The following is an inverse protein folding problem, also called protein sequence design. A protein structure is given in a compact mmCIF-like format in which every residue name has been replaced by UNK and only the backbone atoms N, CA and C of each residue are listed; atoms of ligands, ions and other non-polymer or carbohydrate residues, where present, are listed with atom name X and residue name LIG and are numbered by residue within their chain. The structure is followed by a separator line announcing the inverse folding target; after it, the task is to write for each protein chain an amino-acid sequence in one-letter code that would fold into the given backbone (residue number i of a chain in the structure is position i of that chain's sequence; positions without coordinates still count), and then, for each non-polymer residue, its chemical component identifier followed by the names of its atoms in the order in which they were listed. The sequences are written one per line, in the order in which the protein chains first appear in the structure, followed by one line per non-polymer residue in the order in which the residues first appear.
data_IF_778754296514
#
_entry.id   IF_778754296514
#
_cell.length_a   1.000
_cell.length_b   1.000
_cell.length_c   1.000
_cell.angle_alpha   90.00
_cell.angle_beta   90.00
_cell.angle_gamma   90.00
#
_symmetry.space_group_name_H-M   'P 1'
#
loop_
_entity.id
_entity.type
_entity.pdbx_description
1 polymer ?
#
# COMPACT_ATOMS: atom_id res chain seq x y z
N UNK A 1 23.72 -17.50 -15.41
CA UNK A 1 22.57 -16.09 -15.73
C UNK A 1 21.21 -16.72 -14.53
N UNK A 2 20.88 -17.59 -14.61
CA UNK A 2 19.72 -17.73 -13.80
C UNK A 2 20.13 -18.02 -12.06
N UNK A 3 20.47 -18.86 -11.77
CA UNK A 3 21.86 -18.44 -10.47
C UNK A 3 22.34 -17.25 -10.18
N UNK A 4 22.69 -16.36 -10.75
CA UNK A 4 22.95 -15.12 -10.22
C UNK A 4 21.85 -14.26 -10.20
N UNK A 5 20.71 -14.04 -10.74
CA UNK A 5 19.66 -13.26 -10.66
C UNK A 5 19.08 -13.93 -9.67
N UNK A 6 18.96 -14.93 -8.92
CA UNK A 6 18.73 -16.04 -7.56
C UNK A 6 19.23 -15.45 -6.98
N UNK A 7 20.73 -15.13 -6.29
CA UNK A 7 21.21 -14.77 -5.81
C UNK A 7 20.90 -13.39 -5.52
N UNK A 8 20.71 -12.55 -6.60
CA UNK A 8 20.53 -10.93 -6.46
C UNK A 8 19.39 -11.05 -5.58
N UNK A 9 18.24 -11.91 -5.89
CA UNK A 9 16.93 -11.87 -5.30
C UNK A 9 17.37 -11.94 -3.70
N UNK A 10 18.34 -13.10 -3.32
CA UNK A 10 18.69 -13.25 -1.63
C UNK A 10 18.96 -12.51 -1.24
N UNK A 11 19.82 -11.27 -2.03
CA UNK A 11 20.84 -10.24 -1.56
C UNK A 11 19.82 -9.17 -1.34
N UNK A 12 18.79 -8.73 -2.26
CA UNK A 12 17.66 -7.82 -1.78
C UNK A 12 16.58 -8.01 -0.98
N UNK A 13 16.47 -9.63 -0.35
CA UNK A 13 15.65 -9.82 0.55
C UNK A 13 16.31 -9.48 1.67
N UNK A 14 17.53 -10.31 1.91
CA UNK A 14 18.58 -9.51 2.98
C UNK A 14 18.84 -7.89 3.36
N UNK A 15 18.77 -7.39 2.47
CA UNK A 15 18.94 -5.56 2.73
C UNK A 15 17.65 -5.21 2.99
N UNK A 16 16.61 -5.97 2.31
CA UNK A 16 14.80 -5.57 3.21
C UNK A 16 14.91 -5.78 4.45
N UNK A 17 15.30 -6.63 5.07
CA UNK A 17 15.07 -7.59 6.40
C UNK A 17 16.09 -6.62 7.07
N UNK A 18 17.56 -6.12 6.86
CA UNK A 18 18.26 -4.86 7.11
C UNK A 18 18.19 -3.74 7.06
N UNK A 19 16.72 -3.85 6.66
CA UNK A 19 15.76 -1.83 6.41
C UNK A 19 16.90 -1.33 5.23
N UNK A 20 17.32 -1.63 4.58
CA UNK A 20 18.14 -0.92 3.53
C UNK A 20 17.86 -0.80 1.69
N UNK A 21 16.70 0.12 1.95
CA UNK A 21 15.96 -0.10 0.81
C UNK A 21 16.77 0.57 -0.48
N UNK A 22 17.42 1.26 -0.16
CA UNK A 22 18.40 1.50 -1.33
C UNK A 22 19.07 0.36 -1.84
N UNK A 23 20.40 -0.32 -1.10
CA UNK A 23 20.57 -1.79 -1.27
C UNK A 23 19.75 -2.76 -1.95
N UNK A 24 18.21 -3.11 -1.69
CA UNK A 24 17.53 -3.66 -1.66
C UNK A 24 17.11 -3.54 -2.73
N UNK A 25 16.55 -2.31 -3.40
CA UNK A 25 16.00 -2.04 -5.00
C UNK A 25 17.49 -2.76 -6.11
N UNK A 26 18.77 -1.68 -5.73
CA UNK A 26 19.83 -2.39 -6.41
C UNK A 26 19.74 -3.71 -7.25
N UNK A 27 19.96 -4.62 -5.58
CA UNK A 27 19.72 -5.98 -5.54
C UNK A 27 18.92 -6.88 -6.81
N UNK A 28 17.75 -6.08 -6.54
CA UNK A 28 16.55 -6.94 -7.42
C UNK A 28 16.46 -5.79 -8.97
N UNK A 29 16.73 -4.88 -8.85
CA UNK A 29 17.51 -4.48 -10.36
C UNK A 29 18.63 -4.83 -10.75
N UNK A 30 19.50 -5.51 -10.20
CA UNK A 30 20.39 -6.33 -10.96
C UNK A 30 20.03 -7.76 -11.36
N UNK A 31 19.02 -8.23 -10.71
CA UNK A 31 18.24 -9.52 -10.67
C UNK A 31 17.62 -9.56 -12.02
N UNK A 32 16.64 -7.86 -12.02
CA UNK A 32 15.95 -8.01 -13.06
C UNK A 32 16.91 -7.75 -14.29
N UNK A 33 17.95 -7.47 -14.57
CA UNK A 33 18.87 -7.06 -15.97
C UNK A 33 19.33 -8.40 -16.38
N UNK A 34 19.72 -9.52 -15.51
CA UNK A 34 19.65 -10.97 -15.89
C UNK A 34 18.61 -11.45 -16.37
N UNK A 35 17.36 -11.45 -15.67
CA UNK A 35 16.03 -11.82 -16.02
C UNK A 35 15.19 -10.90 -16.14
N UNK A 36 14.50 -10.13 -17.17
CA UNK A 36 13.63 -8.80 -16.85
C UNK A 36 12.37 -9.42 -16.38
N UNK A 37 11.95 -10.51 -16.45
CA UNK A 37 10.25 -11.30 -16.40
C UNK A 37 10.83 -12.24 -14.67
N UNK A 38 11.78 -11.92 -14.17
CA UNK A 38 11.49 -12.71 -12.93
C UNK A 38 10.65 -12.01 -11.75
N UNK A 39 9.91 -13.33 -11.69
CA UNK A 39 8.26 -12.66 -11.19
C UNK A 39 8.45 -12.32 -9.27
N UNK A 40 9.65 -12.47 -8.48
CA UNK A 40 9.96 -12.20 -7.67
C UNK A 40 10.91 -10.95 -7.19
N UNK A 41 12.00 -10.48 -7.96
CA UNK A 41 12.23 -9.24 -7.96
C UNK A 41 11.61 -8.39 -8.54
N UNK A 42 10.56 -8.48 -9.52
CA UNK A 42 9.72 -7.47 -9.80
C UNK A 42 8.76 -6.89 -8.72
N UNK A 43 7.67 -7.75 -8.01
CA UNK A 43 6.92 -7.73 -7.21
C UNK A 43 7.53 -6.74 -5.94
N UNK A 44 8.70 -7.03 -5.50
CA UNK A 44 9.86 -7.00 -4.22
C UNK A 44 10.51 -5.47 -4.80
N UNK A 45 10.99 -5.44 -5.88
CA UNK A 45 11.73 -4.07 -6.37
C UNK A 45 10.34 -2.67 -6.67
N UNK A 46 8.88 -3.11 -6.72
CA UNK A 46 7.97 -2.19 -6.93
C UNK A 46 7.53 -2.12 -5.59
N UNK A 47 7.15 -3.09 -4.50
CA UNK A 47 7.06 -2.71 -2.88
C UNK A 47 8.26 -1.76 -2.09
N UNK A 48 9.75 -1.98 -2.49
CA UNK A 48 10.60 -1.36 -1.97
C UNK A 48 10.91 0.22 -2.85
N UNK A 49 9.90 0.51 -3.89
CA UNK A 49 10.39 1.87 -4.25
C UNK A 49 9.29 2.46 -4.13
N UNK A 50 7.86 1.95 -3.73
CA UNK A 50 7.04 2.67 -3.09
C UNK A 50 7.29 3.39 -1.85
N UNK A 51 7.64 2.37 -0.70
CA UNK A 51 8.53 2.89 0.07
C UNK A 51 9.45 3.60 0.20
N UNK A 52 10.22 4.10 -0.53
CA UNK A 52 11.23 4.61 -0.40
C UNK A 52 11.08 6.38 -0.87
N UNK A 53 9.78 6.22 -1.62
CA UNK A 53 9.12 7.30 -2.38
C UNK A 53 8.05 8.17 -1.05
N UNK A 54 7.58 6.91 -0.35
CA UNK A 54 6.40 7.78 1.04
C UNK A 54 7.41 8.61 2.12
N UNK A 55 8.33 9.09 2.47
CA UNK A 55 8.81 10.26 2.83
C UNK A 55 8.75 11.51 2.57
N UNK A 56 8.77 11.09 1.15
CA UNK A 56 8.75 12.81 0.09
C UNK A 56 7.50 13.55 0.57
N UNK A 57 7.16 14.44 1.21
CA UNK A 57 6.36 15.62 1.41
C UNK A 57 4.77 15.42 0.08
N UNK A 58 3.92 14.85 0.09
CA UNK A 58 2.93 14.83 -0.55
C UNK A 58 2.14 15.77 -1.29
N UNK A 59 2.45 17.43 -0.55
CA UNK A 59 2.19 18.74 -0.29
C UNK A 59 3.22 19.61 -1.58
N UNK A 60 4.02 18.79 -1.52
CA UNK A 60 5.29 19.41 -2.89
C UNK A 60 5.47 18.40 -4.31
N UNK A 61 5.60 19.05 -4.77
CA UNK A 61 5.87 18.58 -6.25
C UNK A 61 7.42 17.92 -6.07
N UNK A 62 7.47 16.71 -6.38
CA UNK A 62 9.00 15.47 -5.92
C UNK A 62 9.07 14.70 -7.59
N UNK A 63 10.00 15.11 -7.98
CA UNK A 63 10.39 14.41 -9.48
C UNK A 63 11.27 13.23 -9.12
N UNK A 64 11.69 13.02 -8.07
CA UNK A 64 12.24 11.94 -7.27
C UNK A 64 11.21 10.84 -7.16
N UNK A 65 10.29 11.14 -5.87
CA UNK A 65 9.45 10.56 -5.75
C UNK A 65 8.22 10.26 -7.08
N UNK A 66 7.90 10.83 -8.29
CA UNK A 66 7.02 10.66 -9.07
C UNK A 66 8.08 9.66 -10.13
N UNK A 67 9.02 9.82 -10.22
CA UNK A 67 9.67 8.58 -10.47
C UNK A 67 10.48 7.43 -9.84
N UNK A 68 10.25 7.07 -8.80
CA UNK A 68 9.98 6.31 -8.07
C UNK A 68 8.83 5.00 -8.03
N UNK A 69 7.91 6.13 -7.99
CA UNK A 69 6.56 5.27 -8.05
C UNK A 69 6.23 4.74 -9.37
N UNK A 70 6.46 6.07 -10.18
CA UNK A 70 6.34 5.31 -12.17
C UNK A 70 7.16 3.97 -12.11
N UNK A 71 8.29 3.87 -11.67
CA UNK A 71 9.24 2.85 -11.59
C UNK A 71 8.62 1.42 -10.92
N UNK A 72 8.15 2.04 -9.72
CA UNK A 72 7.15 0.86 -8.85
C UNK A 72 6.00 -0.10 -9.94
N UNK A 73 5.21 1.24 -10.48
CA UNK A 73 4.32 0.49 -11.09
C UNK A 73 4.56 -0.24 -12.68
N UNK A 74 5.73 0.16 -13.06
CA UNK A 74 6.50 -0.43 -14.05
C UNK A 74 7.05 -1.98 -13.44
N UNK A 75 7.62 -2.49 -12.39
CA UNK A 75 7.88 -3.62 -12.14
C UNK A 75 6.82 -4.32 -11.58
N UNK A 76 5.50 -3.66 -11.00
CA UNK A 76 4.54 -4.41 -10.46
C UNK A 76 3.61 -5.29 -11.72
N UNK A 77 3.80 -4.18 -12.99
CA UNK A 77 2.65 -4.58 -14.08
C UNK A 77 3.42 -5.70 -14.42
N UNK A 78 4.93 -5.89 -14.48
CA UNK A 78 5.57 -6.67 -14.90
C UNK A 78 5.50 -7.97 -14.56
N UNK A 79 5.14 -8.09 -12.81
CA UNK A 79 5.49 -9.01 -12.05
C UNK A 79 3.80 -9.64 -12.45
N UNK A 80 2.75 -8.91 -13.04
CA UNK A 80 1.43 -9.68 -12.89
C UNK A 80 1.11 -10.40 -14.57
N UNK A 81 2.55 -9.69 -15.61
CA UNK A 81 2.67 -10.52 -16.72
C UNK A 81 3.70 -11.64 -16.59
N UNK A 82 4.84 -11.83 -15.45
CA UNK A 82 5.42 -12.70 -15.61
C UNK A 82 4.81 -14.06 -14.71
N UNK A 83 3.91 -13.82 -13.82
CA UNK A 83 2.74 -14.54 -13.26
C UNK A 83 1.79 -14.03 -12.90
N UNK A 84 0.19 -14.47 -13.65
CA UNK A 84 -1.01 -13.52 -13.32
C UNK A 84 -1.41 -14.53 -12.11
N UNK A 85 -0.99 -15.43 -11.81
CA UNK A 85 -1.68 -16.63 -10.74
C UNK A 85 -0.71 -15.86 -9.42
N UNK A 86 -0.19 -15.12 -9.25
CA UNK A 86 0.59 -14.66 -8.12
C UNK A 86 0.07 -13.53 -7.21
N UNK A 87 -0.36 -13.84 -5.65
CA UNK A 87 -0.86 -12.85 -5.21
C UNK A 87 0.25 -11.87 -4.90
N UNK A 88 1.39 -11.76 -4.86
CA UNK A 88 2.39 -10.72 -4.39
C UNK A 88 2.49 -9.21 -5.60
N UNK A 89 2.01 -10.15 -6.97
CA UNK A 89 2.40 -9.25 -8.19
C UNK A 89 1.25 -8.53 -7.98
N UNK A 90 -0.59 -8.97 -7.78
CA UNK A 90 -1.22 -8.24 -7.88
C UNK A 90 -1.47 -7.29 -6.64
N UNK A 91 -1.07 -7.51 -5.73
CA UNK A 91 -1.01 -6.95 -4.24
C UNK A 91 0.36 -5.82 -4.63
N UNK A 92 1.38 -6.20 -5.05
CA UNK A 92 2.03 -5.04 -5.42
C UNK A 92 1.34 -4.04 -6.76
N UNK A 93 1.24 -4.30 -7.91
CA UNK A 93 0.05 -3.34 -8.64
C UNK A 93 -0.43 -2.38 -8.22
N UNK A 94 -1.53 -3.09 -6.97
CA UNK A 94 -2.46 -2.44 -6.41
C UNK A 94 -2.16 -1.49 -5.30
N UNK A 95 -0.85 -1.59 -5.06
CA UNK A 95 -0.33 -0.35 -3.56
C UNK A 95 0.54 0.52 -4.65
N UNK A 96 1.10 -0.11 -5.89
CA UNK A 96 2.08 1.13 -6.56
C UNK A 96 0.43 2.24 -7.42
N UNK A 97 0.04 1.84 -8.17
CA UNK A 97 -1.23 2.33 -8.47
C UNK A 97 -1.87 3.17 -7.42
N UNK A 98 -1.84 2.48 -6.21
CA UNK A 98 -2.22 3.73 -5.23
C UNK A 98 -1.75 5.05 -4.70
N UNK A 99 -0.20 4.79 -4.33
CA UNK A 99 0.65 5.66 -4.72
C UNK A 99 0.72 7.17 -5.35
N UNK A 100 0.90 5.98 -6.68
CA UNK A 100 0.84 7.11 -7.95
C UNK A 100 -0.73 8.02 -8.26
N UNK A 101 -1.69 7.07 -8.05
CA UNK A 101 -2.45 8.00 -7.97
C UNK A 101 -2.95 9.08 -7.03
N UNK A 102 -2.26 9.41 -5.99
CA UNK A 102 -1.95 10.55 -5.19
C UNK A 102 -1.75 11.89 -6.01
N UNK A 103 -0.45 11.83 -6.72
CA UNK A 103 -0.07 12.64 -7.84
C UNK A 103 -1.21 13.09 -9.16
N UNK A 104 -1.58 12.15 -9.44
CA UNK A 104 -2.95 11.93 -10.49
C UNK A 104 -3.80 13.55 -10.67
N UNK A 105 -4.34 13.55 -11.65
CA UNK A 105 -5.87 14.30 -11.95
C UNK A 105 -6.97 13.53 -11.30
N UNK A 106 -8.00 14.41 -10.91
CA UNK A 106 -9.01 13.54 -10.46
C UNK A 106 -9.51 12.66 -11.21
N UNK A 107 -9.64 12.60 -12.79
CA UNK A 107 -10.06 11.65 -13.42
C UNK A 107 -9.31 10.53 -13.63
N UNK A 108 -8.20 10.75 -13.38
CA UNK A 108 -7.11 9.30 -13.15
C UNK A 108 -6.61 8.77 -12.12
N UNK A 109 -7.15 9.29 -11.08
CA UNK A 109 -7.39 8.88 -9.94
C UNK A 109 -8.44 7.88 -9.93
N UNK A 110 -9.89 8.82 -10.33
CA UNK A 110 -10.85 7.28 -10.11
C UNK A 110 -10.99 6.01 -11.48
N UNK A 111 -9.92 6.30 -12.52
CA UNK A 111 -9.79 5.08 -13.18
C UNK A 111 -8.53 4.07 -12.11
N UNK A 112 -7.18 4.98 -11.92
CA UNK A 112 -6.93 4.04 -10.96
C UNK A 112 -7.44 3.41 -9.97
N UNK A 113 -8.43 4.06 -9.17
CA UNK A 113 -9.18 3.40 -8.40
C UNK A 113 -9.93 2.04 -8.25
N UNK A 114 -10.48 1.90 -9.50
CA UNK A 114 -11.24 0.73 -10.09
C UNK A 114 -10.24 -0.21 -10.45
N UNK A 115 -8.84 0.02 -10.50
CA UNK A 115 -7.84 -1.08 -10.97
C UNK A 115 -6.98 -1.34 -9.36
N UNK A 116 -7.10 -0.67 -8.48
CA UNK A 116 -6.53 -0.74 -7.50
C UNK A 116 -7.29 -2.08 -6.62
N UNK A 117 -8.58 -1.51 -6.57
CA UNK A 117 -9.56 -2.45 -6.02
C UNK A 117 -9.65 -4.12 -6.56
N UNK A 118 -9.40 -3.98 -7.79
CA UNK A 118 -9.48 -5.07 -8.90
C UNK A 118 -8.85 -6.21 -8.83
N UNK A 119 -7.07 -5.46 -8.39
CA UNK A 119 -6.03 -5.99 -8.19
C UNK A 119 -5.73 -6.65 -6.31
N UNK A 120 -6.13 -5.86 -5.79
CA UNK A 120 -6.43 -6.17 -4.24
C UNK A 120 -7.29 -7.57 -3.79
N UNK A 121 -8.50 -7.50 -4.91
CA UNK A 121 -8.99 -8.65 -4.88
C UNK A 121 -8.79 -10.00 -5.45
N UNK A 122 -8.05 -9.54 -6.44
CA UNK A 122 -7.38 -10.35 -7.30
C UNK A 122 -6.42 -11.41 -6.44
N UNK A 123 -5.65 -10.74 -5.60
CA UNK A 123 -4.07 -11.01 -4.58
C UNK A 123 -5.27 -11.78 -3.64
N UNK A 124 -6.45 -11.18 -3.20
CA UNK A 124 -7.07 -12.06 -1.78
C UNK A 124 -7.69 -13.31 -2.63
N UNK A 125 -8.26 -13.44 -3.72
CA UNK A 125 -8.83 -14.64 -4.05
C UNK A 125 -7.62 -15.39 -4.54
N UNK A 126 -6.62 -15.46 -4.86
CA UNK A 126 -5.52 -16.48 -5.02
C UNK A 126 -4.82 -16.69 -3.71
N UNK A 127 -4.49 -15.59 -2.71
CA UNK A 127 -3.93 -15.87 -1.23
C UNK A 127 -5.20 -15.47 -0.63
N UNK A 128 -5.98 -15.69 -0.16
CA UNK A 128 -6.97 -15.76 1.29
C UNK A 128 -6.02 -14.95 2.41
N UNK A 129 -4.89 -15.21 2.81
CA UNK A 129 -4.78 -14.99 3.69
C UNK A 129 -2.93 -13.57 3.49
N UNK A 130 -3.42 -12.91 2.26
CA UNK A 130 -2.96 -11.80 1.98
C UNK A 130 -3.00 -10.66 2.71
N UNK A 131 -2.52 -10.46 4.11
CA UNK A 131 -2.82 -9.17 5.16
C UNK A 131 -2.53 -7.94 3.95
N UNK A 132 -1.64 -7.61 3.65
CA UNK A 132 -1.87 -6.29 3.04
C UNK A 132 -2.67 -6.22 1.54
N UNK A 133 -2.99 -6.98 0.96
CA UNK A 133 -3.94 -6.83 0.11
C UNK A 133 -5.68 -6.34 0.69
N UNK A 134 -5.55 -7.24 1.82
CA UNK A 134 -7.04 -6.34 2.65
C UNK A 134 -6.75 -5.12 3.28
N UNK A 135 -5.36 -4.16 3.76
CA UNK A 135 -5.23 -3.16 3.79
C UNK A 135 -5.35 -2.46 2.72
N UNK A 136 -5.03 -3.07 1.40
CA UNK A 136 -5.44 -1.90 0.68
C UNK A 136 -7.09 -1.92 0.13
N UNK A 137 -7.81 -2.89 0.62
CA UNK A 137 -9.09 -2.70 0.23
C UNK A 137 -9.57 -1.84 1.35
N UNK A 138 -9.22 -1.63 2.41
CA UNK A 138 -9.12 -1.10 3.86
C UNK A 138 -9.46 0.72 3.69
N UNK A 139 -7.99 0.92 3.05
CA UNK A 139 -7.83 2.10 2.77
C UNK A 139 -8.65 2.47 1.88
N UNK A 140 -8.87 1.62 0.45
CA UNK A 140 -9.28 1.98 -0.52
C UNK A 140 -10.70 2.65 -0.63
N UNK A 141 -11.65 1.66 0.32
CA UNK A 141 -12.91 2.00 1.27
C UNK A 141 -13.01 3.73 1.82
N UNK A 142 -11.70 3.39 2.97
CA UNK A 142 -11.85 4.74 3.50
C UNK A 142 -11.88 6.14 2.96
N UNK A 143 -10.74 5.79 1.65
CA UNK A 143 -10.42 7.29 0.65
C UNK A 143 -11.43 7.57 -0.05
N UNK A 144 -11.95 6.55 -0.71
CA UNK A 144 -13.55 7.08 -1.16
C UNK A 144 -15.01 7.55 -0.25
N UNK A 145 -14.83 7.18 1.08
CA UNK A 145 -15.54 7.34 2.00
C UNK A 145 -15.88 9.10 2.83
N UNK A 146 -13.86 9.20 2.39
CA UNK A 146 -13.67 10.71 2.65
C UNK A 146 -13.97 11.54 1.60
N UNK A 147 -14.45 11.06 0.45
CA UNK A 147 -14.36 11.84 -0.69
C UNK A 147 -15.91 12.90 -0.32
N UNK A 148 -16.15 14.07 -0.51
CA UNK A 148 -17.70 14.20 -0.75
C UNK A 148 -18.28 13.91 -1.21
N UNK A 149 -19.71 13.75 -0.51
CA UNK A 149 -21.21 13.16 -1.52
C UNK A 149 -21.41 13.79 -2.82
N UNK A 150 -20.43 14.86 -2.82
CA UNK A 150 -21.11 15.86 -4.33
C UNK A 150 -19.97 15.43 -5.52
N UNK A 151 -18.73 15.17 -4.64
CA UNK A 151 -17.40 14.31 -5.49
C UNK A 151 -17.62 13.02 -6.02
N UNK A 152 -18.39 12.19 -5.06
CA UNK A 152 -18.80 10.81 -5.04
C UNK A 152 -19.81 10.89 -5.86
N UNK A 153 -20.77 11.72 -5.93
CA UNK A 153 -21.99 11.71 -6.77
C UNK A 153 -21.13 11.94 -8.56
N UNK A 154 -20.54 12.80 -8.61
CA UNK A 154 -20.17 13.37 -10.05
C UNK A 154 -18.94 11.64 -10.72
N UNK A 155 -18.47 11.65 -9.32
CA UNK A 155 -17.75 10.09 -9.88
C UNK A 155 -18.35 8.92 -10.28
N UNK A 156 -19.66 8.62 -9.62
CA UNK A 156 -20.36 7.72 -10.10
C UNK A 156 -21.38 7.52 -11.49
N UNK A 157 -21.68 9.16 -11.23
CA UNK A 157 -22.53 9.55 -12.86
C UNK A 157 -21.83 9.65 -13.99
N UNK A 158 -21.08 10.75 -14.09
CA UNK A 158 -20.24 11.01 -15.53
C UNK A 158 -18.98 9.90 -15.28
N UNK A 159 -18.44 9.57 -14.95
CA UNK A 159 -16.92 8.50 -15.00
C UNK A 159 -17.71 6.68 -14.78
N UNK A 160 -18.67 6.65 -15.14
CA UNK A 160 -18.84 5.37 -14.96
C UNK A 160 -18.30 4.40 -13.74
N UNK A 161 -18.59 4.95 -12.47
CA UNK A 161 -17.44 4.46 -11.18
C UNK A 161 -18.54 3.67 -10.47
N UNK A 162 -19.16 2.83 -10.58
CA UNK A 162 -20.75 2.23 -10.46
C UNK A 162 -20.02 1.60 -9.15
N UNK A 163 -18.23 1.47 -9.28
CA UNK A 163 -17.62 0.21 -8.10
C UNK A 163 -17.58 1.24 -6.59
N UNK A 164 -18.07 2.46 -6.70
CA UNK A 164 -17.86 3.17 -5.72
C UNK A 164 -19.11 3.33 -4.87
N UNK A 165 -19.88 2.63 -5.33
CA UNK A 165 -20.99 2.24 -4.79
C UNK A 165 -20.77 1.46 -3.27
N UNK A 166 -20.05 0.42 -4.02
CA UNK A 166 -19.53 -0.55 -2.84
C UNK A 166 -18.72 0.25 -1.92
N UNK A 167 -18.17 0.88 -1.77
CA UNK A 167 -17.49 1.24 -0.91
C UNK A 167 -18.02 1.92 0.25
N UNK A 168 -17.98 1.71 1.42
CA UNK A 168 -18.88 1.84 2.73
C UNK A 168 -17.30 2.21 4.15
N UNK A 169 -17.90 2.80 4.98
CA UNK A 169 -17.27 2.75 5.92
C UNK A 169 -17.20 1.21 7.00
N UNK A 170 -18.25 0.33 7.12
CA UNK A 170 -17.93 -0.99 7.19
C UNK A 170 -17.46 -1.67 6.36
N UNK A 171 -16.89 -1.66 5.37
CA UNK A 171 -16.11 -2.36 4.67
C UNK A 171 -14.50 -1.99 4.90
N UNK A 172 -14.46 -0.62 5.34
CA UNK A 172 -12.96 -0.23 5.54
C UNK A 172 -12.57 -0.92 6.87
N UNK A 173 -13.83 -0.36 7.76
CA UNK A 173 -13.20 -1.05 8.99
C UNK A 173 -12.97 -2.78 9.06
N UNK A 174 -13.89 -3.90 8.19
CA UNK A 174 -14.01 -4.95 8.02
C UNK A 174 -12.43 -5.42 7.43
N UNK A 175 -12.39 -5.12 6.20
CA UNK A 175 -10.96 -5.26 5.67
C UNK A 175 -9.52 -4.79 6.29
N UNK A 176 -9.71 -3.99 7.00
CA UNK A 176 -8.40 -2.98 8.38
C UNK A 176 -7.98 -3.75 9.57
N UNK A 177 -9.60 -4.32 9.74
CA UNK A 177 -9.40 -5.53 11.05
C UNK A 177 -9.05 -6.52 10.62
N UNK A 178 -9.28 -7.28 9.10
CA UNK A 178 -8.55 -8.27 8.72
C UNK A 178 -7.53 -8.36 8.51
N UNK A 179 -6.53 -7.34 7.90
CA UNK A 179 -5.58 -6.74 7.44
C UNK A 179 -4.53 -7.48 9.28
N UNK A 180 -5.45 -6.46 10.23
CA UNK A 180 -4.42 -6.58 11.42
C UNK A 180 -4.71 -8.43 12.17
N UNK A 181 -5.91 -8.65 11.65
CA UNK A 181 -5.88 -10.41 12.08
C UNK A 181 -5.05 -10.86 11.66
N UNK A 182 -4.44 -11.14 10.51
CA UNK A 182 -3.71 -11.71 9.21
C UNK A 182 -1.97 -11.33 9.91
N UNK A 183 -1.72 -10.52 9.88
CA UNK A 183 -0.33 -9.92 11.06
C UNK A 183 -0.64 -8.81 12.14
N UNK A 184 -1.12 -9.16 12.92
CA UNK A 184 -1.01 -8.35 14.37
C UNK A 184 0.09 -8.11 15.03
N UNK A 185 1.57 -8.19 14.13
CA UNK A 185 2.51 -7.18 14.34
C UNK A 185 2.95 -6.15 13.41
N UNK A 186 1.70 -5.84 12.88
CA UNK A 186 2.39 -4.74 11.50
C UNK A 186 1.53 -2.99 11.77
N UNK A 187 2.87 -2.46 12.29
CA UNK A 187 2.24 -1.12 12.90
C UNK A 187 1.94 -0.53 11.50
N UNK A 188 1.75 -0.61 10.38
CA UNK A 188 1.21 -0.03 9.65
C UNK A 188 -0.49 -0.30 9.11
N UNK A 189 -0.72 -1.65 9.54
CA UNK A 189 -2.18 -2.05 10.32
C UNK A 189 -2.80 -1.35 10.55
N UNK A 190 -2.03 -1.47 12.22
CA UNK A 190 -3.31 -0.84 13.56
C UNK A 190 -3.07 0.95 13.15
N UNK A 191 -1.65 1.51 12.52
CA UNK A 191 -1.97 2.86 12.40
C UNK A 191 -3.03 3.22 11.17
N UNK A 192 -3.82 2.62 10.42
CA UNK A 192 -4.29 3.06 9.04
C UNK A 192 -5.68 2.15 9.76
N UNK A 193 -6.15 1.37 10.71
CA UNK A 193 -7.51 1.10 11.26
C UNK A 193 -7.60 2.09 12.35
N UNK A 194 -6.88 2.44 13.36
CA UNK A 194 -6.54 3.94 13.87
C UNK A 194 -7.28 5.05 13.48
N UNK A 195 -6.71 5.11 12.48
CA UNK A 195 -7.15 6.48 11.23
C UNK A 195 -8.61 6.29 10.87
N UNK A 196 -9.22 4.82 10.41
CA UNK A 196 -10.80 4.84 10.12
C UNK A 196 -11.20 5.13 11.08
N UNK A 197 -10.97 4.70 12.18
CA UNK A 197 -11.64 4.90 13.43
C UNK A 197 -11.85 5.90 14.00
N UNK A 198 -11.19 6.81 13.91
CA UNK A 198 -11.00 8.22 14.18
C UNK A 198 -12.11 9.16 13.34
N UNK A 199 -11.96 9.00 12.17
CA UNK A 199 -12.63 9.09 11.19
C UNK A 199 -14.44 8.91 11.44
N UNK A 200 -14.36 7.97 11.85
CA UNK A 200 -15.61 7.41 12.48
C UNK A 200 -16.10 8.07 14.02
N UNK A 201 -15.20 8.88 14.29
CA UNK A 201 -15.72 9.09 16.18
C UNK A 201 -15.25 8.06 16.96
N UNK A 202 -14.96 6.90 16.81
CA UNK A 202 -14.55 5.62 17.49
C UNK A 202 -13.73 5.98 18.24
N UNK A 203 -13.34 7.00 19.30
CA UNK A 203 -11.91 7.27 19.66
C UNK A 203 -11.43 6.71 20.60
N UNK A 204 -12.22 5.59 21.22
CA UNK A 204 -11.70 4.24 22.21
C UNK A 204 -10.94 3.50 21.52
N UNK A 205 -11.16 3.22 20.35
CA UNK A 205 -10.64 1.70 19.31
C UNK A 205 -9.77 2.91 19.00
N UNK A 206 -9.46 4.08 18.39
CA UNK A 206 -8.45 4.43 17.58
C UNK A 206 -7.35 4.47 19.08
N UNK A 207 -8.02 4.99 19.93
CA UNK A 207 -6.83 5.26 21.19
C UNK A 207 -6.49 3.59 21.06
N UNK A 208 -7.01 2.44 21.04
CA UNK A 208 -6.51 1.05 21.72
C UNK A 208 -5.21 0.71 20.11
N UNK A 209 -5.50 1.03 19.17
CA UNK A 209 -4.88 0.61 18.61
C UNK A 209 -3.67 1.51 17.91
N UNK A 210 -3.71 2.58 18.64
CA UNK A 210 -2.29 3.73 18.76
C UNK A 210 -1.54 3.12 20.22
N UNK A 211 -1.86 2.87 21.02
CA UNK A 211 -1.27 2.47 22.05
C UNK A 211 -0.83 0.67 21.22
N UNK A 212 -1.43 -0.16 20.83
CA UNK A 212 -0.06 -1.05 19.62
C UNK A 212 0.45 -0.36 18.95
N UNK A 213 0.36 0.19 18.13
CA UNK A 213 1.45 0.92 17.59
C UNK A 213 2.45 1.52 18.76
N UNK A 214 2.40 1.94 19.65
CA UNK A 214 3.07 2.83 20.42
C UNK A 214 4.35 0.89 21.23
N UNK A 215 3.87 0.04 21.69
CA UNK A 215 3.63 -0.67 22.02
C UNK A 215 5.04 -2.24 21.02
N UNK A 216 4.56 -2.13 19.85
CA UNK A 216 4.99 -3.16 18.91
C UNK A 216 6.25 -2.63 18.47
N UNK A 217 7.20 -3.74 18.46
CA UNK A 217 8.89 -3.39 17.81
C UNK A 217 9.25 -3.10 16.26
N UNK A 218 10.15 -2.20 16.32
CA UNK A 218 10.55 -1.59 15.00
C UNK A 218 10.88 -2.94 14.10
N UNK A 219 10.28 -3.63 13.19
CA UNK A 219 10.46 -4.19 12.33
C UNK A 219 10.84 -3.88 10.69
N UNK A 220 10.07 -3.10 10.44
CA UNK A 220 10.31 -2.62 8.48
C UNK A 220 10.87 -1.15 8.91
N UNK A 221 11.34 -0.98 7.49
CA UNK A 221 12.04 0.40 7.23
C UNK A 221 11.23 1.76 7.59
N UNK A 222 9.84 1.38 7.45
CA UNK A 222 8.71 2.97 7.23
C UNK A 222 8.42 2.42 9.17
N UNK A 223 8.19 1.80 9.93
CA UNK A 223 7.82 1.60 11.19
C UNK A 223 8.13 2.95 12.11
N UNK A 224 9.37 3.77 11.93
CA UNK A 224 9.65 4.67 12.60
C UNK A 224 8.87 5.71 12.47
N UNK A 225 8.83 6.31 11.38
CA UNK A 225 7.75 7.08 10.72
C UNK A 225 6.02 6.62 10.62
N UNK A 226 6.10 5.15 11.06
CA UNK A 226 4.49 5.43 10.82
C UNK A 226 4.15 5.37 12.83
N UNK A 227 5.13 5.45 13.75
CA UNK A 227 5.26 5.88 14.67
C UNK A 227 5.52 6.88 15.32
N UNK A 228 5.67 7.92 14.11
CA UNK A 228 5.72 9.27 14.40
C UNK A 228 4.56 9.96 13.81
N UNK A 229 4.03 9.08 13.00
CA UNK A 229 2.67 10.00 12.21
C UNK A 229 1.51 8.76 13.35
N UNK A 230 1.56 8.19 14.16
CA UNK A 230 0.07 7.64 15.21
C UNK A 230 0.52 8.91 16.39
N UNK A 231 1.80 9.00 16.78
CA UNK A 231 1.74 10.12 17.74
C UNK A 231 1.38 11.36 17.22
N UNK A 232 1.34 11.44 16.45
CA UNK A 232 0.68 13.14 16.05
C UNK A 232 -0.78 12.73 15.78
N UNK A 233 -1.29 11.45 14.80
CA UNK A 233 -2.84 11.17 15.06
C UNK A 233 -3.29 11.44 17.19
N UNK A 234 -2.48 11.35 17.76
CA UNK A 234 -2.98 11.04 18.96
C UNK A 234 -3.19 11.96 19.60
N UNK A 235 -2.27 13.12 19.35
CA UNK A 235 -2.24 14.26 19.27
C UNK A 235 -3.57 15.22 18.88
N UNK A 236 -3.31 15.03 17.61
CA UNK A 236 -4.79 15.21 17.28
C UNK A 236 -6.02 15.26 18.20
N UNK A 237 -6.07 13.85 18.33
CA UNK A 237 -7.55 13.34 19.11
C UNK A 237 -7.51 13.65 19.95
N UNK A 238 -6.50 14.03 21.29
CA UNK A 238 -6.71 14.50 22.76
C UNK A 238 -7.18 15.88 22.87
N UNK A 239 -7.09 16.76 21.26
CA UNK A 239 -7.75 18.22 21.16
C UNK A 239 -8.76 18.05 21.06
N UNK A 240 -10.05 16.97 20.77
CA UNK A 240 -11.44 16.78 20.11
C UNK A 240 -12.24 16.44 21.79
#
# INVERSE_FOLDING_TARGET
MAQQAADHVALGIAATDARDLRTAVQHFEAALAQDSMNYEANWRAALTLGLMGDPYPMSAKSPERDSLYARAERYARRAVAANPAGADGHFALAASLGRAALMKPTQEKLRSAKLIRSEALRAIAINPRHDGAYHILGRWNAEIMRLSALSRFFAKNFLGAKVFNQASWNNAIFYMEKAVQLDPGRIYHHLALADIYADRKRLRDAGAQLRLVDSLPVREAMDTNYKQQAASLQKRLAKR
#
